data_IF_628477635729
#
_entry.id   IF_628477635729
#
_cell.length_a   1.000
_cell.length_b   1.000
_cell.length_c   1.000
_cell.angle_alpha   90.00
_cell.angle_beta   90.00
_cell.angle_gamma   90.00
#
_symmetry.space_group_name_H-M   'P 1'
#
loop_
_entity.id
_entity.type
_entity.pdbx_description
1 polymer ?
#
# COMPACT_ATOMS: atom_id res chain seq x y z
N UNK A 1 4.44 54.82 3.03
CA UNK A 1 5.77 54.51 3.10
C UNK A 1 6.02 53.19 2.07
N UNK A 2 6.39 52.80 1.07
CA UNK A 2 6.82 51.28 0.75
C UNK A 2 7.56 49.93 1.12
N UNK A 3 7.08 49.25 1.14
CA UNK A 3 7.79 47.88 2.08
C UNK A 3 8.74 47.61 2.67
N UNK A 4 9.89 47.73 1.38
CA UNK A 4 10.41 47.45 1.56
C UNK A 4 11.69 48.72 2.15
N UNK A 5 11.24 49.71 2.60
CA UNK A 5 11.66 50.78 3.34
C UNK A 5 11.17 50.39 4.60
N UNK A 6 10.23 49.80 4.74
CA UNK A 6 9.93 49.50 6.20
C UNK A 6 10.76 48.24 6.60
N UNK A 7 10.98 47.12 6.22
CA UNK A 7 12.35 46.20 6.29
C UNK A 7 13.05 46.95 6.56
N UNK A 8 13.80 47.78 5.70
CA UNK A 8 15.15 48.30 5.82
C UNK A 8 15.02 48.81 7.27
N UNK A 9 14.31 49.77 7.57
CA UNK A 9 14.41 50.52 8.87
C UNK A 9 14.41 49.65 10.09
N UNK A 10 13.44 48.40 9.71
CA UNK A 10 13.17 47.55 10.81
C UNK A 10 14.88 46.34 11.19
N UNK A 11 15.27 45.87 10.34
CA UNK A 11 16.62 45.68 10.12
C UNK A 11 17.80 46.24 11.12
N UNK A 12 17.74 47.87 10.37
CA UNK A 12 18.62 48.92 11.20
C UNK A 12 18.60 49.09 12.85
N UNK A 13 17.07 49.07 13.37
CA UNK A 13 17.07 49.11 14.45
C UNK A 13 17.09 47.82 15.40
N UNK A 14 17.21 46.47 14.69
CA UNK A 14 17.70 45.42 15.32
C UNK A 14 19.29 45.04 15.44
N UNK A 15 19.80 45.56 14.44
CA UNK A 15 21.50 46.16 14.60
C UNK A 15 22.30 46.88 15.29
N UNK A 16 21.61 47.75 15.66
CA UNK A 16 21.42 49.09 16.73
C UNK A 16 21.26 48.66 18.05
N UNK A 17 20.14 47.67 18.37
CA UNK A 17 20.37 46.92 19.97
C UNK A 17 21.41 45.95 20.10
N UNK A 18 22.50 46.26 19.36
CA UNK A 18 23.62 44.90 19.48
C UNK A 18 23.15 43.42 19.63
N UNK A 19 22.07 42.80 19.86
CA UNK A 19 21.69 41.41 20.33
C UNK A 19 21.89 40.55 19.01
N UNK A 20 22.11 40.71 18.02
CA UNK A 20 22.23 40.22 16.43
C UNK A 20 23.96 39.91 15.62
N UNK A 21 24.18 38.82 15.64
CA UNK A 21 25.40 38.69 14.93
C UNK A 21 24.88 37.68 13.01
N UNK A 22 24.19 38.04 12.28
CA UNK A 22 23.84 37.39 11.27
C UNK A 22 24.82 36.24 10.77
N UNK A 23 24.76 34.50 10.94
CA UNK A 23 25.59 33.80 10.47
C UNK A 23 26.20 33.42 11.81
N UNK A 24 26.58 33.68 12.26
CA UNK A 24 26.83 32.46 13.30
C UNK A 24 25.94 32.40 15.15
N UNK A 25 25.95 30.98 14.97
CA UNK A 25 25.00 30.55 16.04
C UNK A 25 25.64 30.90 17.48
N UNK A 26 24.94 31.99 18.12
CA UNK A 26 25.51 32.55 19.77
C UNK A 26 24.57 31.83 20.62
N UNK A 27 25.17 30.25 21.09
CA UNK A 27 24.11 29.47 22.05
C UNK A 27 23.71 30.71 23.67
N UNK A 28 22.69 30.27 24.19
CA UNK A 28 22.12 31.57 24.98
C UNK A 28 22.70 31.40 26.20
N UNK A 29 23.14 32.37 26.85
CA UNK A 29 23.89 32.88 28.21
C UNK A 29 23.32 32.05 29.53
N UNK A 30 23.75 31.08 29.99
CA UNK A 30 22.66 30.49 31.08
C UNK A 30 23.49 30.89 32.53
N UNK A 31 22.40 31.96 32.96
CA UNK A 31 22.39 32.77 34.32
C UNK A 31 22.24 31.63 35.50
N UNK A 32 23.26 32.03 36.51
CA UNK A 32 23.64 31.11 37.54
C UNK A 32 22.22 29.88 38.43
N UNK A 33 20.74 31.00 38.50
CA UNK A 33 19.83 30.49 38.84
C UNK A 33 18.78 29.85 37.97
N UNK A 34 19.09 29.43 36.66
CA UNK A 34 17.92 28.81 35.68
C UNK A 34 18.09 27.14 36.77
N UNK A 35 16.67 26.99 36.69
CA UNK A 35 16.89 25.19 36.94
C UNK A 35 16.83 24.42 35.49
N UNK A 36 17.12 23.22 36.03
CA UNK A 36 17.03 22.49 34.89
C UNK A 36 16.05 21.74 34.64
N UNK A 37 15.26 21.81 33.81
CA UNK A 37 14.28 20.90 33.59
C UNK A 37 14.32 19.46 33.31
N UNK A 38 13.72 19.02 34.25
CA UNK A 38 13.93 17.69 34.68
C UNK A 38 12.20 17.00 33.67
N UNK A 39 13.08 16.45 32.67
CA UNK A 39 11.51 16.10 32.06
C UNK A 39 11.29 14.83 32.40
N UNK A 40 9.96 14.45 32.73
CA UNK A 40 9.57 13.67 33.66
C UNK A 40 8.96 12.68 32.16
N UNK A 41 10.45 12.22 32.13
CA UNK A 41 10.30 10.14 30.99
C UNK A 41 9.21 9.74 31.12
N UNK A 42 8.18 9.65 32.51
CA UNK A 42 7.20 8.82 32.53
C UNK A 42 6.05 9.61 31.94
N UNK A 43 5.60 10.80 31.97
CA UNK A 43 4.71 11.35 31.46
C UNK A 43 4.90 11.46 29.56
N UNK A 44 6.60 11.00 29.08
CA UNK A 44 6.72 11.21 27.75
C UNK A 44 6.22 10.21 27.10
N UNK A 45 6.45 8.76 28.16
CA UNK A 45 6.51 7.28 27.78
C UNK A 45 4.67 7.49 27.84
N UNK A 46 4.18 7.85 28.16
CA UNK A 46 2.45 8.00 28.66
C UNK A 46 1.74 8.36 27.35
N UNK A 47 2.53 9.15 26.42
CA UNK A 47 1.79 10.30 25.54
C UNK A 47 2.11 9.19 24.45
N UNK A 48 3.21 9.20 24.22
CA UNK A 48 4.06 8.01 23.21
C UNK A 48 2.95 6.50 23.50
N UNK A 49 2.63 6.13 24.17
CA UNK A 49 2.27 4.85 24.14
C UNK A 49 0.41 5.58 23.73
N UNK A 50 0.22 6.68 24.29
CA UNK A 50 -1.55 6.97 23.51
C UNK A 50 -1.66 7.38 22.10
N UNK A 51 -0.38 7.97 21.62
CA UNK A 51 0.08 8.05 20.05
C UNK A 51 0.26 7.33 19.63
N UNK A 52 0.90 6.16 20.26
CA UNK A 52 1.18 4.60 18.86
C UNK A 52 -0.35 3.73 18.78
N UNK A 53 -1.06 4.24 20.41
CA UNK A 53 -2.49 3.70 20.02
C UNK A 53 -3.32 4.30 19.18
N UNK A 54 -2.96 5.52 19.34
CA UNK A 54 -4.20 6.49 18.07
C UNK A 54 -3.50 6.01 16.57
N UNK A 55 -2.39 5.98 16.46
CA UNK A 55 -1.40 5.60 15.15
C UNK A 55 -2.12 4.07 14.63
N UNK A 56 -2.13 3.65 15.87
CA UNK A 56 -2.46 2.06 15.66
C UNK A 56 -3.79 1.62 15.20
N UNK A 57 -4.56 2.52 15.47
CA UNK A 57 -6.15 3.24 15.06
C UNK A 57 -5.83 3.54 13.67
N UNK A 58 -5.22 4.74 13.56
CA UNK A 58 -5.28 4.78 12.23
C UNK A 58 -4.73 4.06 11.02
N UNK A 59 -4.37 3.20 11.49
CA UNK A 59 -3.51 1.98 10.31
C UNK A 59 -4.31 1.33 10.34
N UNK A 60 -5.01 0.82 11.24
CA UNK A 60 -6.43 -0.52 11.13
C UNK A 60 -7.69 0.30 10.13
N UNK A 61 -7.73 1.93 10.41
CA UNK A 61 -8.60 2.80 9.39
C UNK A 61 -7.94 2.67 7.98
N UNK A 62 -6.62 3.17 7.73
CA UNK A 62 -5.62 3.10 6.72
C UNK A 62 -5.98 1.67 5.50
N UNK A 63 -5.95 0.32 6.33
CA UNK A 63 -6.43 -0.82 5.81
C UNK A 63 -7.65 -0.87 5.23
N UNK A 64 -8.61 0.30 5.82
CA UNK A 64 -9.89 0.28 5.14
C UNK A 64 -9.37 1.84 4.59
N UNK A 65 -8.56 1.63 3.54
CA UNK A 65 -8.79 3.11 3.05
C UNK A 65 -10.00 3.50 2.48
N UNK A 66 -10.77 4.74 2.86
CA UNK A 66 -12.11 5.06 2.50
C UNK A 66 -11.56 5.22 0.68
N UNK A 67 -11.48 3.79 0.43
CA UNK A 67 -11.97 3.90 -1.68
C UNK A 67 -13.55 4.05 -1.11
N UNK A 68 -13.69 5.82 -1.79
CA UNK A 68 -15.07 5.72 -1.56
C UNK A 68 -15.79 4.61 -1.96
N UNK A 69 -16.75 4.33 -1.22
CA UNK A 69 -17.85 3.29 -1.35
C UNK A 69 -19.25 4.28 -1.83
N UNK A 70 -19.34 5.07 -3.08
CA UNK A 70 -20.54 5.97 -2.92
C UNK A 70 -21.84 4.74 -2.92
N UNK A 71 -22.56 5.14 -2.10
CA UNK A 71 -23.58 4.45 -2.06
C UNK A 71 -24.75 4.94 -3.31
N UNK A 72 -25.41 4.15 -3.54
CA UNK A 72 -26.10 4.55 -4.96
C UNK A 72 -27.10 5.97 -4.31
N UNK A 73 -27.43 6.18 -3.20
CA UNK A 73 -27.53 7.74 -2.57
C UNK A 73 -27.18 8.62 -3.12
N UNK A 74 -25.71 8.64 -3.01
CA UNK A 74 -24.67 9.22 -2.75
C UNK A 74 -24.57 9.79 -4.31
N UNK A 75 -24.58 8.95 -4.78
CA UNK A 75 -24.30 8.63 -6.78
C UNK A 75 -25.51 9.58 -7.20
N UNK A 76 -26.69 9.65 -6.59
CA UNK A 76 -27.80 10.16 -6.75
C UNK A 76 -27.91 12.02 -6.85
N UNK A 77 -27.57 11.75 -5.32
CA UNK A 77 -27.18 13.37 -4.94
C UNK A 77 -25.87 14.23 -5.75
N UNK A 78 -24.96 13.46 -5.83
CA UNK A 78 -23.83 13.97 -7.21
C UNK A 78 -24.80 14.31 -8.34
N UNK A 79 -25.19 13.59 -9.02
CA UNK A 79 -25.97 13.86 -9.77
C UNK A 79 -26.78 15.14 -9.98
N UNK A 80 -27.85 15.17 -9.08
CA UNK A 80 -28.63 16.07 -8.63
C UNK A 80 -28.36 17.51 -8.54
N UNK A 81 -26.83 17.67 -7.93
CA UNK A 81 -26.11 18.64 -7.76
C UNK A 81 -25.05 19.36 -9.10
N UNK A 82 -25.05 18.41 -9.68
CA UNK A 82 -24.43 18.34 -11.45
C UNK A 82 -25.34 19.46 -12.19
N UNK A 83 -26.53 19.02 -11.87
CA UNK A 83 -27.98 19.44 -13.14
C UNK A 83 -28.03 21.07 -11.96
N UNK A 84 -28.17 20.86 -10.89
CA UNK A 84 -28.36 22.12 -10.08
C UNK A 84 -26.74 23.27 -10.84
N UNK A 85 -25.73 22.78 -10.68
CA UNK A 85 -24.77 23.36 -11.07
C UNK A 85 -24.48 23.94 -12.51
N UNK A 86 -25.27 22.71 -12.98
CA UNK A 86 -25.38 22.95 -14.80
C UNK A 86 -26.28 24.22 -14.84
N UNK A 87 -27.47 23.99 -14.70
CA UNK A 87 -28.47 24.98 -14.86
C UNK A 87 -27.80 26.39 -13.81
N UNK A 88 -27.48 26.50 -13.02
CA UNK A 88 -26.46 27.24 -12.45
C UNK A 88 -25.84 28.18 -13.67
N UNK A 89 -24.79 27.34 -14.09
CA UNK A 89 -23.81 28.00 -14.91
C UNK A 89 -24.29 28.49 -16.12
N UNK A 90 -25.39 27.71 -16.66
CA UNK A 90 -26.49 27.88 -17.96
C UNK A 90 -26.80 29.57 -17.88
N UNK A 91 -27.17 30.15 -16.35
CA UNK A 91 -28.13 31.40 -16.37
C UNK A 91 -26.72 32.49 -15.95
N UNK A 92 -25.49 31.98 -15.62
CA UNK A 92 -24.89 32.60 -15.16
C UNK A 92 -24.26 33.04 -16.50
N UNK A 93 -23.50 32.26 -17.48
CA UNK A 93 -23.00 31.94 -18.89
C UNK A 93 -24.11 32.97 -19.59
N UNK A 94 -25.36 33.30 -19.34
CA UNK A 94 -26.16 33.62 -20.11
C UNK A 94 -26.90 33.12 -21.31
N UNK A 95 -26.66 31.70 -21.21
CA UNK A 95 -27.15 30.70 -22.27
C UNK A 95 -28.37 30.53 -22.08
N UNK A 96 -29.04 30.86 -21.15
CA UNK A 96 -30.52 30.00 -20.72
C UNK A 96 -31.63 30.48 -21.79
N UNK A 97 -31.83 31.37 -22.16
CA UNK A 97 -32.32 31.89 -23.76
C UNK A 97 -32.28 30.95 -24.44
N UNK A 98 -31.22 30.96 -25.00
CA UNK A 98 -30.35 30.15 -26.55
C UNK A 98 -31.42 28.81 -26.22
N UNK A 99 -31.04 28.25 -24.59
CA UNK A 99 -31.59 26.61 -24.43
C UNK A 99 -32.96 26.56 -24.30
N UNK A 100 -33.48 27.36 -23.81
CA UNK A 100 -35.11 27.77 -24.08
C UNK A 100 -35.78 27.88 -25.52
N UNK A 101 -34.90 28.69 -26.14
CA UNK A 101 -35.10 28.12 -27.67
C UNK A 101 -35.57 27.28 -28.42
N UNK A 102 -34.20 26.56 -27.93
CA UNK A 102 -33.68 25.53 -28.68
C UNK A 102 -34.74 24.17 -28.22
N UNK A 103 -35.18 23.89 -26.96
CA UNK A 103 -36.00 23.17 -26.62
C UNK A 103 -37.70 23.13 -27.13
N UNK A 104 -37.90 24.97 -27.88
CA UNK A 104 -39.45 25.29 -28.39
C UNK A 104 -39.03 24.67 -29.76
N UNK A 105 -38.01 24.59 -30.12
CA UNK A 105 -37.80 24.53 -31.82
C UNK A 105 -37.89 23.24 -32.01
N UNK A 106 -36.54 21.78 -30.93
CA UNK A 106 -37.14 20.89 -30.60
C UNK A 106 -38.66 20.42 -30.59
N UNK A 107 -39.43 21.01 -29.62
CA UNK A 107 -40.61 20.41 -29.29
C UNK A 107 -41.66 21.24 -30.65
N UNK A 108 -41.44 21.59 -31.67
CA UNK A 108 -42.52 22.18 -33.05
C UNK A 108 -42.07 20.81 -34.38
N UNK A 109 -40.79 19.63 -33.81
CA UNK A 109 -40.59 18.96 -34.32
C UNK A 109 -41.29 17.53 -34.34
N UNK A 110 -42.12 17.45 -35.29
CA UNK A 110 -43.06 16.16 -35.04
C UNK A 110 -41.61 15.06 -34.27
N UNK A 111 -42.20 14.11 -33.98
CA UNK A 111 -41.67 13.24 -33.49
C UNK A 111 -41.21 11.98 -34.33
N UNK A 112 -40.83 12.08 -35.46
CA UNK A 112 -40.24 11.04 -36.43
C UNK A 112 -38.70 10.95 -36.43
N UNK A 113 -38.62 10.25 -36.13
CA UNK A 113 -36.88 9.58 -36.16
C UNK A 113 -35.82 9.91 -37.12
N UNK A 114 -36.33 11.01 -37.77
CA UNK A 114 -35.35 11.72 -38.30
C UNK A 114 -34.88 12.73 -38.20
N UNK A 115 -33.27 12.80 -38.53
CA UNK A 115 -32.15 13.19 -38.16
C UNK A 115 -32.42 14.73 -37.88
N UNK A 116 -31.91 15.44 -37.04
CA UNK A 116 -32.48 16.72 -36.23
C UNK A 116 -31.89 17.83 -37.91
N UNK A 117 -33.33 18.42 -38.37
CA UNK A 117 -32.54 19.71 -39.63
C UNK A 117 -31.13 20.56 -39.08
N UNK A 118 -30.53 20.39 -40.24
CA UNK A 118 -28.80 20.39 -40.24
C UNK A 118 -28.44 22.09 -39.18
N UNK A 119 -29.87 23.07 -39.33
CA UNK A 119 -29.94 24.10 -38.63
C UNK A 119 -29.90 23.86 -37.49
N UNK A 120 -31.14 23.08 -36.92
CA UNK A 120 -30.78 22.80 -35.53
C UNK A 120 -29.84 22.04 -35.13
N UNK A 121 -29.18 21.15 -35.50
CA UNK A 121 -27.98 20.61 -35.46
C UNK A 121 -26.56 21.20 -35.03
N UNK A 122 -26.46 22.30 -35.63
CA UNK A 122 -25.46 23.65 -35.84
C UNK A 122 -26.20 24.45 -34.26
N UNK A 123 -27.05 24.72 -34.73
CA UNK A 123 -27.59 25.58 -33.15
C UNK A 123 -27.16 24.69 -31.98
N UNK A 124 -27.51 23.61 -31.81
CA UNK A 124 -27.42 22.67 -30.96
C UNK A 124 -25.39 22.69 -30.81
N UNK A 125 -24.78 22.26 -31.82
CA UNK A 125 -23.15 22.40 -31.39
C UNK A 125 -22.52 23.60 -31.30
N UNK A 126 -23.33 24.41 -31.60
CA UNK A 126 -22.78 26.06 -31.20
C UNK A 126 -23.15 26.15 -29.86
N UNK A 127 -24.65 26.02 -29.26
CA UNK A 127 -24.62 25.92 -27.35
C UNK A 127 -23.32 25.23 -26.69
N UNK A 128 -23.15 24.15 -27.28
CA UNK A 128 -22.21 23.21 -26.66
C UNK A 128 -20.99 23.81 -26.92
N UNK A 129 -20.46 24.46 -27.79
CA UNK A 129 -19.55 24.68 -27.77
C UNK A 129 -18.92 26.07 -27.51
N UNK A 130 -20.17 26.74 -27.04
CA UNK A 130 -19.87 28.08 -26.31
C UNK A 130 -19.66 27.70 -24.56
N UNK A 131 -20.88 26.97 -24.27
CA UNK A 131 -20.67 26.05 -22.63
C UNK A 131 -19.48 25.56 -22.32
N UNK A 132 -18.59 24.47 -23.77
CA UNK A 132 -17.36 24.09 -23.20
C UNK A 132 -16.25 25.59 -23.25
N UNK A 133 -16.11 26.17 -24.18
CA UNK A 133 -15.16 27.32 -24.05
C UNK A 133 -15.30 28.14 -23.17
N UNK A 134 -16.93 28.31 -22.31
CA UNK A 134 -16.84 29.10 -20.79
C UNK A 134 -16.53 28.28 -19.64
N UNK A 135 -16.69 26.90 -19.80
CA UNK A 135 -16.63 26.16 -18.39
C UNK A 135 -14.58 25.92 -18.92
N UNK A 136 -14.38 25.89 -20.03
CA UNK A 136 -12.65 26.18 -20.30
C UNK A 136 -11.70 27.08 -19.70
N UNK A 137 -12.63 28.69 -19.36
CA UNK A 137 -12.04 29.40 -18.77
C UNK A 137 -11.19 29.15 -17.06
N UNK A 138 -10.05 29.49 -16.65
CA UNK A 138 -9.45 29.13 -15.44
C UNK A 138 -10.35 29.66 -14.47
N UNK A 139 -10.38 29.23 -13.07
CA UNK A 139 -11.41 29.93 -12.45
C UNK A 139 -12.62 30.48 -12.61
N UNK A 140 -13.40 29.51 -13.13
CA UNK A 140 -14.50 29.79 -13.97
C UNK A 140 -15.61 28.55 -13.81
N UNK A 141 -16.98 28.70 -12.73
CA UNK A 141 -17.32 26.99 -12.53
C UNK A 141 -16.33 26.10 -11.89
N UNK A 142 -15.27 25.99 -11.35
CA UNK A 142 -14.75 24.92 -10.36
C UNK A 142 -15.32 24.14 -9.66
N UNK A 143 -16.77 24.66 -8.98
CA UNK A 143 -17.47 23.60 -8.15
C UNK A 143 -18.14 22.60 -9.33
N UNK A 144 -18.86 22.97 -10.76
CA UNK A 144 -19.22 22.38 -11.68
C UNK A 144 -17.65 21.33 -12.34
N UNK A 145 -16.87 21.67 -12.84
CA UNK A 145 -15.84 20.94 -13.01
C UNK A 145 -15.54 19.67 -12.04
N UNK A 146 -15.37 20.34 -10.70
CA UNK A 146 -15.00 19.09 -9.67
C UNK A 146 -16.47 18.32 -9.73
N UNK A 147 -16.96 18.55 -9.68
CA UNK A 147 -18.41 17.34 -9.36
C UNK A 147 -18.53 16.84 -10.90
N UNK A 148 -18.73 17.11 -11.90
CA UNK A 148 -18.02 16.29 -13.12
C UNK A 148 -16.87 15.50 -13.42
N UNK A 149 -16.17 15.76 -12.75
CA UNK A 149 -15.07 14.60 -12.31
C UNK A 149 -15.07 13.51 -11.45
N UNK A 150 -15.72 14.36 -10.12
CA UNK A 150 -15.99 13.13 -9.30
C UNK A 150 -17.50 12.15 -10.20
N UNK A 151 -17.82 12.69 -10.56
CA UNK A 151 -18.83 12.01 -10.76
C UNK A 151 -18.70 10.88 -12.22
N UNK A 152 -17.58 11.02 -12.72
CA UNK A 152 -16.77 10.48 -13.69
C UNK A 152 -15.81 9.33 -13.29
N UNK A 153 -15.17 9.69 -12.07
CA UNK A 153 -14.55 9.18 -11.14
C UNK A 153 -15.90 7.59 -10.64
N UNK A 154 -16.52 7.84 -10.19
CA UNK A 154 -17.86 7.21 -9.85
C UNK A 154 -17.92 6.29 -11.09
N UNK A 155 -18.23 6.84 -11.78
CA UNK A 155 -18.63 5.69 -13.17
C UNK A 155 -17.38 4.44 -13.61
N UNK A 156 -16.32 5.29 -13.75
CA UNK A 156 -15.18 4.08 -13.86
C UNK A 156 -14.92 3.15 -12.68
N UNK A 157 -15.30 3.60 -11.15
CA UNK A 157 -15.35 2.94 -10.53
C UNK A 157 -16.35 1.73 -10.52
N UNK A 158 -17.26 2.06 -10.65
CA UNK A 158 -18.41 1.01 -10.60
C UNK A 158 -18.61 0.47 -11.90
N UNK A 159 -18.08 0.62 -13.35
CA UNK A 159 -17.83 0.03 -14.68
C UNK A 159 -16.17 -0.99 -13.93
N UNK A 160 -15.76 -1.01 -13.26
CA UNK A 160 -14.56 -1.63 -12.64
C UNK A 160 -15.51 -2.69 -11.47
N UNK A 161 -16.40 -2.44 -10.47
CA UNK A 161 -16.92 -3.26 -10.21
C UNK A 161 -17.84 -4.11 -10.73
N UNK A 162 -18.78 -3.94 -11.78
CA UNK A 162 -19.05 -4.45 -12.59
C UNK A 162 -18.14 -5.74 -13.45
N UNK A 163 -17.05 -5.27 -14.01
CA UNK A 163 -16.13 -6.23 -14.46
C UNK A 163 -15.51 -6.79 -13.44
N UNK A 164 -15.32 -6.56 -12.51
CA UNK A 164 -14.86 -7.80 -11.22
C UNK A 164 -15.82 -8.70 -10.84
N UNK A 165 -17.31 -8.03 -10.59
CA UNK A 165 -18.45 -8.95 -10.94
C UNK A 165 -18.44 -10.67 -11.71
N UNK A 166 -18.01 -10.04 -13.27
CA UNK A 166 -18.29 -10.42 -13.99
C UNK A 166 -16.71 -11.90 -13.87
N UNK A 167 -15.53 -11.73 -13.75
CA UNK A 167 -14.65 -12.11 -13.78
C UNK A 167 -14.69 -12.87 -12.66
N UNK A 168 -15.25 -12.70 -11.34
CA UNK A 168 -15.42 -13.30 -10.15
C UNK A 168 -16.80 -14.57 -10.25
N UNK A 169 -17.67 -14.06 -11.24
CA UNK A 169 -18.26 -15.33 -11.86
C UNK A 169 -17.78 -16.38 -12.62
N UNK A 170 -17.31 -15.77 -13.49
CA UNK A 170 -16.25 -16.92 -14.56
C UNK A 170 -15.13 -17.38 -14.17
N UNK A 171 -14.80 -17.03 -12.98
CA UNK A 171 -13.39 -17.95 -12.38
C UNK A 171 -14.81 -18.98 -11.05
N UNK A 172 -15.50 -18.83 -10.54
CA UNK A 172 -16.75 -19.37 -9.65
C UNK A 172 -16.70 -20.21 -10.58
N UNK A 173 -17.26 -20.43 -12.17
CA UNK A 173 -17.69 -20.97 -13.27
C UNK A 173 -16.73 -22.20 -13.51
N UNK A 174 -15.62 -21.72 -13.62
CA UNK A 174 -14.34 -22.16 -14.84
C UNK A 174 -13.55 -22.94 -13.39
N UNK A 175 -13.29 -22.85 -12.32
CA UNK A 175 -12.87 -23.28 -11.29
C UNK A 175 -13.20 -23.88 -10.01
N UNK A 176 -14.23 -23.93 -10.24
CA UNK A 176 -15.44 -24.58 -8.77
C UNK A 176 -15.32 -26.35 -8.77
N UNK A 177 -14.99 -27.03 -9.97
CA UNK A 177 -15.26 -28.39 -10.09
C UNK A 177 -14.13 -28.66 -9.84
N UNK A 178 -12.51 -28.27 -10.76
CA UNK A 178 -11.76 -28.81 -10.27
C UNK A 178 -11.08 -28.22 -9.47
N UNK A 179 -10.89 -27.23 -8.95
CA UNK A 179 -10.75 -26.66 -7.30
C UNK A 179 -11.21 -26.67 -5.92
N UNK A 180 -12.37 -27.75 -6.38
CA UNK A 180 -12.83 -28.21 -4.90
C UNK A 180 -12.20 -29.35 -4.45
N UNK A 181 -11.65 -30.26 -5.62
CA UNK A 181 -10.99 -31.83 -5.46
C UNK A 181 -9.74 -31.59 -5.12
N UNK A 182 -8.82 -30.32 -5.62
CA UNK A 182 -7.57 -30.11 -5.30
C UNK A 182 -7.54 -29.65 -3.86
N UNK A 183 -8.86 -28.19 -3.77
CA UNK A 183 -8.13 -27.86 -2.12
C UNK A 183 -8.98 -28.71 -1.18
N UNK A 184 -9.95 -29.73 -1.39
CA UNK A 184 -9.91 -30.91 -0.42
C UNK A 184 -8.37 -31.83 -0.20
N UNK A 185 -7.89 -32.17 -1.03
CA UNK A 185 -6.52 -32.68 -0.96
C UNK A 185 -5.31 -32.15 -0.28
N UNK A 186 -5.37 -30.45 -0.10
CA UNK A 186 -4.31 -29.83 0.14
C UNK A 186 -4.97 -29.55 1.76
N UNK A 187 -6.19 -29.47 2.03
CA UNK A 187 -7.21 -29.03 3.07
C UNK A 187 -6.14 -30.64 4.09
N UNK A 188 -6.53 -32.11 3.74
CA UNK A 188 -6.83 -33.08 4.21
C UNK A 188 -4.98 -33.07 4.40
N UNK A 189 -3.91 -32.74 3.58
CA UNK A 189 -2.79 -32.80 4.07
C UNK A 189 -2.05 -31.63 5.21
N UNK A 190 -2.79 -30.26 4.92
CA UNK A 190 -2.75 -29.24 5.93
C UNK A 190 -3.29 -29.89 7.46
N UNK A 191 -4.28 -30.50 7.21
CA UNK A 191 -4.98 -30.97 8.56
C UNK A 191 -4.25 -32.36 9.19
N UNK A 192 -3.47 -33.12 8.64
CA UNK A 192 -2.43 -33.88 9.03
C UNK A 192 -0.90 -33.04 10.05
N UNK A 193 -0.32 -32.61 9.04
CA UNK A 193 0.33 -31.60 9.10
C UNK A 193 0.09 -30.64 10.66
N UNK A 194 -0.96 -30.47 10.76
CA UNK A 194 -1.63 -29.69 11.64
C UNK A 194 -1.98 -30.05 13.28
N UNK A 195 -1.90 -31.65 12.75
CA UNK A 195 -2.01 -33.01 13.81
C UNK A 195 -0.77 -33.78 14.49
N UNK A 196 0.38 -33.24 13.66
CA UNK A 196 1.79 -33.79 14.15
C UNK A 196 2.13 -34.82 13.46
N UNK A 197 1.35 -34.83 12.41
CA UNK A 197 1.19 -36.64 12.07
C UNK A 197 2.76 -36.15 11.19
N UNK A 198 3.47 -37.43 11.01
CA UNK A 198 4.40 -37.23 9.97
C UNK A 198 4.00 -36.90 8.03
N UNK A 199 4.19 -36.14 7.38
CA UNK A 199 3.97 -36.35 6.14
C UNK A 199 5.03 -37.44 5.38
N UNK A 200 4.29 -38.48 4.59
CA UNK A 200 4.92 -39.36 3.76
C UNK A 200 5.39 -38.74 2.47
N UNK A 201 6.65 -38.98 1.79
CA UNK A 201 7.31 -38.75 0.42
C UNK A 201 5.62 -38.36 -0.14
N UNK A 202 5.09 -39.94 0.19
CA UNK A 202 3.97 -39.89 -1.03
C UNK A 202 2.61 -38.74 -1.29
N UNK A 203 2.49 -38.13 -0.10
CA UNK A 203 1.67 -37.38 0.07
C UNK A 203 2.16 -35.84 -0.26
N UNK A 204 3.76 -35.42 -0.05
CA UNK A 204 4.76 -34.53 -0.08
C UNK A 204 4.27 -34.55 -1.75
N UNK A 205 4.85 -35.54 -2.67
CA UNK A 205 4.76 -35.12 -3.61
C UNK A 205 3.47 -35.15 -4.60
N UNK A 206 2.09 -35.13 -4.06
CA UNK A 206 0.86 -35.28 -4.44
C UNK A 206 0.20 -34.05 -4.36
N UNK A 207 0.75 -33.42 -3.22
CA UNK A 207 0.60 -31.99 -2.35
C UNK A 207 1.08 -31.06 -3.61
N UNK A 208 2.89 -31.45 -4.49
CA UNK A 208 3.54 -30.38 -5.23
C UNK A 208 2.67 -30.55 -6.44
N UNK A 209 2.38 -31.89 -6.42
CA UNK A 209 1.75 -31.71 -8.27
C UNK A 209 0.18 -31.17 -8.24
N UNK A 210 -0.51 -31.46 -7.20
CA UNK A 210 -1.83 -30.53 -6.93
C UNK A 210 -1.00 -28.73 -7.14
N UNK A 211 -0.21 -28.26 -6.75
CA UNK A 211 -0.02 -27.21 -6.67
C UNK A 211 0.06 -26.77 -7.65
N UNK A 212 1.25 -27.52 -8.70
CA UNK A 212 1.63 -27.11 -10.04
C UNK A 212 0.75 -26.91 -10.90
N UNK A 213 -0.43 -28.35 -10.90
CA UNK A 213 -1.83 -28.18 -11.49
C UNK A 213 -2.71 -26.85 -11.18
N UNK A 214 -3.39 -26.30 -9.91
CA UNK A 214 -3.47 -25.29 -10.07
C UNK A 214 -2.69 -24.02 -10.34
N UNK A 215 -1.55 -24.00 -10.75
CA UNK A 215 -0.56 -22.71 -11.07
C UNK A 215 -1.57 -23.10 -12.58
N UNK A 216 -1.08 -24.16 -13.79
CA UNK A 216 -1.55 -24.41 -15.03
C UNK A 216 -2.79 -24.14 -14.69
N UNK A 217 -4.04 -24.41 -14.07
CA UNK A 217 -5.27 -24.00 -14.35
C UNK A 217 -5.66 -22.87 -13.82
N UNK A 218 -4.75 -21.62 -13.33
CA UNK A 218 -4.63 -20.21 -13.40
C UNK A 218 -4.29 -19.56 -14.65
N UNK A 219 -3.36 -20.30 -15.08
CA UNK A 219 -2.51 -19.64 -16.51
C UNK A 219 -3.58 -20.07 -17.46
N UNK A 220 -3.91 -21.30 -17.49
CA UNK A 220 -4.97 -21.74 -18.82
C UNK A 220 -6.35 -20.70 -18.58
N UNK A 221 -6.94 -20.57 -17.74
CA UNK A 221 -7.80 -19.40 -17.56
C UNK A 221 -7.19 -17.49 -17.68
N UNK A 222 -6.00 -17.27 -18.27
CA UNK A 222 -5.45 -16.38 -18.61
C UNK A 222 -5.14 -15.30 -17.18
N UNK A 223 -5.04 -16.03 -15.90
CA UNK A 223 -4.35 -15.32 -14.93
C UNK A 223 -2.89 -15.41 -15.01
N UNK A 224 -2.18 -13.95 -14.55
CA UNK A 224 -1.15 -14.76 -14.28
C UNK A 224 -0.66 -14.89 -12.61
N UNK A 225 0.04 -16.00 -12.38
CA UNK A 225 0.23 -16.27 -11.19
C UNK A 225 1.59 -15.84 -10.76
N UNK A 226 1.56 -14.25 -9.67
CA UNK A 226 2.58 -13.13 -9.47
C UNK A 226 2.71 -13.85 -8.18
N UNK A 227 3.73 -14.66 -8.31
CA UNK A 227 4.55 -15.61 -7.05
C UNK A 227 3.37 -16.72 -6.17
N UNK A 228 4.02 -17.87 -5.84
CA UNK A 228 3.20 -18.73 -4.62
C UNK A 228 4.01 -17.92 -3.71
N UNK A 229 3.69 -17.37 -2.62
CA UNK A 229 4.52 -16.71 -1.67
C UNK A 229 3.89 -17.59 -0.49
N UNK A 230 4.90 -18.33 -0.06
CA UNK A 230 4.52 -19.40 1.44
C UNK A 230 4.75 -18.57 2.78
N UNK A 231 2.94 -17.88 2.41
CA UNK A 231 2.98 -17.17 3.29
C UNK A 231 2.00 -17.69 4.62
N UNK A 232 2.81 -17.61 5.98
CA UNK A 232 2.41 -18.28 6.59
C UNK A 232 1.21 -17.36 7.25
N UNK A 233 0.19 -18.17 6.71
CA UNK A 233 -1.70 -16.94 7.35
C UNK A 233 -1.70 -17.47 8.80
N UNK A 234 -2.20 -16.62 9.49
CA UNK A 234 -2.15 -16.47 10.41
C UNK A 234 -3.32 -17.76 11.11
N UNK A 235 -3.49 -18.52 9.94
CA UNK A 235 -4.55 -19.22 9.71
C UNK A 235 -3.79 -20.92 10.31
N UNK A 236 -2.42 -20.72 10.28
CA UNK A 236 -1.46 -21.93 10.54
C UNK A 236 -1.86 -22.42 11.80
N UNK A 237 -2.19 -23.76 12.09
CA UNK A 237 -2.27 -25.11 12.79
C UNK A 237 -1.37 -24.45 13.98
N UNK A 238 -1.37 -24.24 15.66
CA UNK A 238 -1.01 -23.60 16.33
C UNK A 238 0.85 -24.66 16.29
N UNK A 239 0.32 -25.97 16.17
CA UNK A 239 1.87 -26.83 16.55
C UNK A 239 2.79 -26.54 15.29
N UNK A 240 2.50 -25.70 14.15
CA UNK A 240 3.12 -25.47 13.10
C UNK A 240 3.68 -23.99 13.16
N UNK A 241 2.65 -23.07 13.75
CA UNK A 241 3.71 -21.85 14.35
C UNK A 241 4.26 -21.99 15.42
N UNK A 242 3.76 -22.44 16.40
CA UNK A 242 5.66 -23.50 17.17
C UNK A 242 6.78 -23.24 16.44
N UNK A 243 6.57 -24.81 15.91
CA UNK A 243 7.60 -25.11 14.82
C UNK A 243 8.33 -24.18 14.01
N UNK A 244 7.91 -23.11 13.19
CA UNK A 244 8.11 -22.05 12.66
C UNK A 244 8.79 -20.82 13.78
N UNK A 245 8.22 -19.83 14.89
CA UNK A 245 8.78 -20.03 15.49
C UNK A 245 10.29 -20.52 16.06
N UNK A 246 10.09 -21.39 16.60
CA UNK A 246 11.28 -22.32 17.06
C UNK A 246 12.19 -22.29 15.90
N UNK A 247 12.62 -22.53 14.49
CA UNK A 247 13.05 -22.43 13.46
C UNK A 247 13.40 -21.24 13.18
N UNK A 248 12.85 -20.26 13.24
CA UNK A 248 13.10 -18.67 13.41
C UNK A 248 14.19 -18.62 13.96
N UNK A 249 13.84 -19.00 15.15
CA UNK A 249 14.93 -18.03 16.41
C UNK A 249 16.30 -18.81 15.75
N UNK A 250 16.27 -20.36 15.62
CA UNK A 250 17.54 -20.80 15.38
C UNK A 250 18.03 -20.03 14.48
N UNK A 251 17.75 -19.78 13.17
CA UNK A 251 17.81 -18.96 11.83
C UNK A 251 18.61 -17.55 12.09
N UNK A 252 17.75 -16.78 13.72
CA UNK A 252 18.12 -15.59 13.75
C UNK A 252 19.28 -15.95 14.65
N UNK A 253 19.42 -17.13 15.52
CA UNK A 253 20.53 -17.09 16.55
C UNK A 253 22.04 -17.14 15.32
N UNK A 254 21.95 -17.86 14.16
CA UNK A 254 22.67 -18.34 13.73
C UNK A 254 23.35 -16.84 12.52
N UNK A 255 22.47 -16.31 12.85
CA UNK A 255 22.96 -14.99 11.15
C UNK A 255 23.38 -14.01 12.49
N UNK A 256 22.88 -14.10 13.86
CA UNK A 256 23.89 -12.84 14.66
C UNK A 256 25.00 -13.40 14.99
N UNK A 257 25.50 -14.85 15.03
CA UNK A 257 26.91 -15.46 15.21
C UNK A 257 27.77 -14.84 14.00
N UNK A 258 26.90 -14.96 13.06
CA UNK A 258 27.61 -14.81 11.96
C UNK A 258 28.18 -13.30 11.66
N UNK A 259 27.01 -12.90 12.15
CA UNK A 259 27.55 -11.13 11.83
C UNK A 259 28.34 -11.30 12.78
N UNK A 260 28.41 -11.55 14.29
CA UNK A 260 29.46 -10.86 14.88
C UNK A 260 31.15 -11.39 14.32
N UNK A 261 31.31 -12.99 14.28
CA UNK A 261 32.18 -13.40 13.83
C UNK A 261 32.88 -12.66 12.16
N UNK A 262 31.95 -12.62 11.16
CA UNK A 262 32.60 -11.57 10.04
C UNK A 262 32.31 -9.94 10.10
N UNK A 263 32.30 -9.93 11.79
CA UNK A 263 32.61 -8.19 12.08
C UNK A 263 31.62 -7.10 11.29
N UNK A 264 30.46 -7.60 10.95
CA UNK A 264 29.57 -6.71 10.19
C UNK A 264 28.86 -5.66 11.18
N UNK A 265 29.21 -5.89 12.51
CA UNK A 265 28.20 -5.42 13.69
C UNK A 265 28.54 -3.45 13.34
N UNK A 266 29.99 -3.00 12.69
CA UNK A 266 30.38 -1.88 12.07
C UNK A 266 29.25 -1.03 11.26
N UNK A 267 29.40 -2.41 10.06
CA UNK A 267 28.43 -1.50 8.76
C UNK A 267 26.94 -1.92 9.02
N UNK A 268 26.73 -2.15 10.34
CA UNK A 268 25.13 -2.29 10.62
C UNK A 268 24.52 -0.97 11.44
N UNK A 269 25.91 -0.65 12.36
CA UNK A 269 25.87 0.94 13.34
C UNK A 269 26.00 1.96 12.01
N UNK A 270 26.82 1.38 11.16
CA UNK A 270 26.54 2.45 10.28
C UNK A 270 25.27 2.70 9.16
N UNK A 271 25.02 1.92 9.00
CA UNK A 271 23.72 1.71 8.23
C UNK A 271 22.72 1.85 9.13
N UNK A 272 22.29 1.96 10.04
CA UNK A 272 21.57 2.48 11.00
C UNK A 272 21.36 3.86 11.77
N UNK A 273 23.07 4.46 11.72
CA UNK A 273 22.56 6.08 11.39
C UNK A 273 22.72 6.76 10.44
N UNK A 274 22.90 6.05 9.31
CA UNK A 274 22.42 6.83 7.83
C UNK A 274 20.22 6.22 8.11
N UNK A 275 20.29 5.43 8.14
CA UNK A 275 18.23 5.26 8.36
C UNK A 275 18.24 6.33 9.47
N UNK A 276 18.62 6.78 10.56
CA UNK A 276 18.57 7.94 11.72
C UNK A 276 18.25 9.17 11.11
N UNK A 277 19.47 9.74 9.77
CA UNK A 277 19.30 10.78 9.18
C UNK A 277 17.79 11.26 8.41
N UNK A 278 17.01 10.58 8.47
CA UNK A 278 15.46 10.77 7.88
C UNK A 278 15.30 11.14 6.63
N UNK A 279 15.15 12.54 6.23
CA UNK A 279 14.85 13.17 5.14
C UNK A 279 16.84 13.45 4.55
N UNK A 280 17.15 13.75 5.44
CA UNK A 280 19.45 13.43 4.95
C UNK A 280 19.45 12.35 4.53
N UNK A 281 18.71 11.47 4.67
CA UNK A 281 19.49 9.92 4.69
C UNK A 281 20.02 10.27 3.14
N UNK A 282 21.43 9.21 2.70
CA UNK A 282 22.02 9.14 1.40
C UNK A 282 21.16 7.13 1.22
N UNK A 283 20.10 7.38 0.28
CA UNK A 283 19.68 6.30 -0.57
C UNK A 283 20.63 5.33 -1.29
N UNK A 284 21.98 5.71 -1.92
CA UNK A 284 22.85 5.19 -2.84
C UNK A 284 23.81 4.74 -1.71
N UNK A 285 23.76 4.88 -0.48
CA UNK A 285 24.65 4.89 0.51
C UNK A 285 23.98 3.94 1.30
N UNK A 286 23.00 3.71 1.72
CA UNK A 286 22.30 2.90 2.54
C UNK A 286 22.42 1.55 1.83
N UNK A 287 21.56 1.84 0.19
CA UNK A 287 22.16 0.68 -0.78
C UNK A 287 22.93 -0.05 -0.73
N UNK A 288 24.51 0.49 -1.14
CA UNK A 288 25.87 -0.04 -0.57
C UNK A 288 25.40 -0.72 0.39
N UNK A 289 25.19 -0.31 1.50
CA UNK A 289 26.08 -0.83 3.42
C UNK A 289 25.07 -2.10 2.77
N UNK A 290 23.50 -2.27 2.79
CA UNK A 290 22.78 -3.06 2.47
C UNK A 290 22.87 -4.19 2.09
N UNK A 291 23.35 -3.79 0.37
CA UNK A 291 24.51 -5.23 -0.08
C UNK A 291 25.73 -5.71 0.47
N UNK A 292 26.68 -4.56 0.66
CA UNK A 292 27.61 -5.53 2.11
C UNK A 292 27.37 -6.48 3.03
N UNK A 293 26.43 -5.99 4.00
CA UNK A 293 26.42 -6.69 4.96
C UNK A 293 26.13 -7.96 4.23
N UNK A 294 24.55 -8.23 3.45
CA UNK A 294 24.03 -9.49 2.71
C UNK A 294 25.27 -9.97 2.47
N UNK A 295 25.88 -9.34 1.42
CA UNK A 295 26.90 -10.11 0.61
C UNK A 295 27.88 -11.28 2.05
N UNK A 296 28.50 -10.35 2.74
CA UNK A 296 28.82 -11.02 4.01
C UNK A 296 28.39 -11.80 4.77
N UNK A 297 26.91 -11.82 5.26
CA UNK A 297 26.24 -12.98 6.00
C UNK A 297 25.96 -14.02 5.01
N UNK A 298 25.99 -13.94 3.99
CA UNK A 298 25.86 -14.92 2.74
C UNK A 298 27.13 -15.64 2.41
N UNK A 299 28.31 -15.01 2.60
CA UNK A 299 29.71 -15.95 1.95
C UNK A 299 30.55 -16.54 3.67
N UNK A 300 29.29 -15.75 4.52
CA UNK A 300 30.17 -16.45 6.17
C UNK A 300 29.05 -17.66 6.21
N UNK A 301 27.86 -17.59 6.11
CA UNK A 301 26.67 -18.64 6.59
C UNK A 301 27.11 -19.75 5.76
N UNK A 302 27.07 -21.32 6.95
CA UNK A 302 26.94 -22.36 6.08
C UNK A 302 25.59 -22.85 5.86
N UNK A 303 24.83 -22.93 4.82
CA UNK A 303 23.79 -22.89 4.96
C UNK A 303 23.40 -24.96 5.10
N UNK A 304 24.10 -25.75 4.84
CA UNK A 304 24.06 -27.13 5.28
C UNK A 304 24.06 -27.09 6.35
N UNK A 305 25.22 -26.40 7.86
CA UNK A 305 24.95 -26.61 8.85
C UNK A 305 23.58 -26.13 9.60
N UNK A 306 23.14 -24.72 8.95
CA UNK A 306 21.92 -23.85 9.44
C UNK A 306 21.00 -25.22 9.16
N UNK A 307 20.96 -25.69 8.17
CA UNK A 307 19.49 -26.94 7.67
C UNK A 307 19.66 -28.01 8.85
N UNK A 308 21.01 -28.52 8.96
CA UNK A 308 20.65 -29.71 9.77
C UNK A 308 20.28 -29.07 11.50
N UNK A 309 20.51 -27.37 11.45
CA UNK A 309 20.50 -26.79 13.57
C UNK A 309 18.97 -26.86 13.17
N UNK A 310 18.37 -26.23 12.02
CA UNK A 310 16.63 -26.25 11.94
C UNK A 310 16.10 -27.28 12.22
N UNK A 311 16.08 -28.54 11.21
CA UNK A 311 16.01 -29.47 10.97
C UNK A 311 15.58 -30.34 12.44
N UNK A 312 16.83 -30.98 13.21
CA UNK A 312 16.58 -30.99 14.83
C UNK A 312 15.95 -30.27 15.90
N UNK A 313 16.02 -28.41 15.46
CA UNK A 313 15.02 -27.98 16.58
C UNK A 313 13.33 -28.16 16.36
N UNK A 314 13.37 -28.34 15.52
CA UNK A 314 11.75 -28.56 14.96
C UNK A 314 11.23 -30.39 14.79
N UNK A 315 12.61 -31.27 15.45
CA UNK A 315 12.32 -32.61 15.45
C UNK A 315 11.80 -33.01 14.05
N UNK A 316 12.34 -33.01 13.16
CA UNK A 316 12.44 -33.55 11.99
C UNK A 316 13.68 -34.32 12.08
N UNK A 317 13.76 -35.58 12.42
CA UNK A 317 15.27 -36.46 12.28
C UNK A 317 16.00 -36.08 11.26
N UNK A 318 17.62 -35.70 11.32
CA UNK A 318 18.39 -36.16 10.35
C UNK A 318 18.40 -37.61 10.37
N UNK A 319 18.69 -38.23 9.00
CA UNK A 319 19.06 -39.87 9.08
C UNK A 319 20.32 -39.66 10.06
N UNK A 320 20.06 -40.91 11.17
CA UNK A 320 21.11 -41.11 11.79
C UNK A 320 22.08 -41.70 10.43
N UNK A 321 23.39 -40.90 10.61
CA UNK A 321 25.01 -41.72 10.08
C UNK A 321 25.50 -42.93 10.64
N UNK A 322 25.36 -43.84 9.16
CA UNK A 322 25.74 -45.15 9.32
C UNK A 322 26.98 -45.57 10.54
N UNK A 323 26.95 -45.84 11.46
CA UNK A 323 27.47 -45.76 12.70
C UNK A 323 28.44 -47.16 11.91
N UNK A 324 29.40 -47.35 11.70
CA UNK A 324 30.47 -48.28 11.67
C UNK A 324 29.89 -50.03 12.15
N UNK A 325 30.45 -51.08 10.88
CA UNK A 325 30.39 -52.15 11.15
C UNK A 325 31.33 -52.09 11.95
N UNK A 326 31.37 -53.27 13.08
CA UNK A 326 31.81 -53.69 13.80
C UNK A 326 31.69 -55.35 13.85
N UNK A 327 32.51 -55.51 12.52
CA UNK A 327 32.48 -57.28 12.45
C UNK A 327 33.56 -57.83 13.65
N UNK A 328 32.93 -58.55 14.79
CA UNK A 328 34.23 -59.54 15.15
C UNK A 328 33.12 -60.69 15.91
N UNK A 329 33.61 -61.65 15.14
CA UNK A 329 33.66 -62.97 16.18
C UNK A 329 32.79 -63.74 17.01
N UNK A 330 32.07 -64.70 17.08
CA UNK A 330 32.74 -66.32 16.74
C UNK A 330 31.70 -67.18 16.52
#
# INVERSE_FOLDING_TARGET
MDTDTLLSHRHLKFRQLGGFQEGSFVEPEMKRNMKKKELDVSKITANLEAELEKLKVELDAKEKSPRPVFSDEDVEMVKQEVDKEITNAFISMGLQEKLEALKMDLSKTPSSDQNLSPALQDRTDRLVQEFKNNLSTPGSFDGLKQKLKMLSEIRTLQEHKTKGEIIKKELNEKLKNQATVKMELLRKARDLVGKGEEVDEETLTEVNKVKDDLIEMLKSANFEVVGVSSKIASSAPPVLAEKAAKANEVIFKEIEQVVDMAGLRGKLAELRSEIDKGPSKDMNKIESLIKEIKEGVFTSLDAKELEKKVKSSVGLQAAPEAVGASVDKK
#
